data_IF_117402672211
#
_entry.id   IF_117402672211
#
_cell.length_a   1.000
_cell.length_b   1.000
_cell.length_c   1.000
_cell.angle_alpha   90.00
_cell.angle_beta   90.00
_cell.angle_gamma   90.00
#
_symmetry.space_group_name_H-M   'P 1'
#
loop_
_entity.id
_entity.type
_entity.pdbx_description
1 polymer ?
#
# COMPACT_ATOMS: atom_id res chain seq x y z
N UNK A 1 21.26 -73.75 7.75
CA UNK A 1 20.89 -73.46 6.15
C UNK A 1 20.00 -71.79 6.54
N UNK A 2 21.04 -70.27 6.72
CA UNK A 2 20.36 -68.99 7.48
C UNK A 2 19.81 -68.50 5.95
N UNK A 3 18.96 -68.32 5.78
CA UNK A 3 18.46 -67.69 5.30
C UNK A 3 18.31 -65.95 5.23
N UNK A 4 19.35 -65.66 5.34
CA UNK A 4 19.73 -64.26 5.34
C UNK A 4 18.82 -63.54 4.47
N UNK A 5 17.67 -63.09 4.71
CA UNK A 5 16.67 -62.21 4.18
C UNK A 5 17.63 -61.14 3.66
N UNK A 6 17.68 -60.90 2.60
CA UNK A 6 18.34 -59.66 1.55
C UNK A 6 17.61 -58.83 1.82
N UNK A 7 17.68 -58.21 2.96
CA UNK A 7 17.10 -56.62 3.20
C UNK A 7 17.51 -55.70 1.98
N UNK A 8 16.58 -54.96 0.80
CA UNK A 8 16.71 -54.63 -0.27
C UNK A 8 17.71 -53.06 0.67
N UNK A 9 19.11 -53.18 -0.12
CA UNK A 9 20.08 -51.84 -0.02
C UNK A 9 18.63 -50.49 -0.84
N UNK A 10 18.56 -49.75 0.08
CA UNK A 10 18.27 -48.35 -0.83
C UNK A 10 19.37 -47.52 -0.61
N UNK A 11 20.01 -47.20 -1.77
CA UNK A 11 20.91 -46.36 -1.58
C UNK A 11 20.62 -44.82 -1.98
N UNK A 12 20.71 -44.09 -0.91
CA UNK A 12 20.46 -42.61 -1.27
C UNK A 12 21.81 -41.95 -1.67
N UNK A 13 21.89 -41.19 -2.84
CA UNK A 13 22.84 -40.05 -3.01
C UNK A 13 22.56 -38.64 -2.84
N UNK A 14 23.01 -38.00 -2.58
CA UNK A 14 23.26 -36.56 -2.57
C UNK A 14 24.00 -35.17 -2.83
N UNK A 15 23.59 -34.30 -3.52
CA UNK A 15 24.46 -33.20 -4.03
C UNK A 15 24.62 -32.38 -2.72
N UNK A 16 25.20 -31.33 -2.46
CA UNK A 16 25.50 -30.21 -1.69
C UNK A 16 25.65 -29.16 -2.46
N UNK A 17 25.24 -28.32 -2.42
CA UNK A 17 25.14 -26.73 -3.24
C UNK A 17 26.26 -26.11 -2.07
N UNK A 18 27.19 -25.72 -2.18
CA UNK A 18 28.07 -24.93 -1.68
C UNK A 18 28.65 -23.32 -2.13
N UNK A 19 28.94 -23.04 -1.57
CA UNK A 19 29.03 -21.59 -1.90
C UNK A 19 31.05 -21.61 -2.06
N UNK A 20 31.52 -21.01 -3.16
CA UNK A 20 33.07 -21.21 -3.61
C UNK A 20 33.73 -21.49 -2.06
N UNK A 21 33.40 -20.85 -1.10
CA UNK A 21 34.62 -20.72 0.15
C UNK A 21 34.38 -21.78 0.76
N UNK A 22 33.44 -22.38 0.52
CA UNK A 22 32.86 -23.51 1.30
C UNK A 22 33.33 -24.75 0.72
N UNK A 23 33.48 -24.87 -0.60
CA UNK A 23 33.69 -25.12 -1.75
C UNK A 23 35.07 -25.70 -1.36
N UNK A 24 35.95 -24.76 -1.45
CA UNK A 24 37.60 -25.53 -0.99
C UNK A 24 37.67 -26.29 0.47
N UNK A 25 36.85 -25.50 1.15
CA UNK A 25 37.16 -25.80 2.87
C UNK A 25 36.32 -27.30 2.67
N UNK A 26 35.32 -28.10 1.89
CA UNK A 26 35.09 -29.11 1.64
C UNK A 26 35.85 -30.04 1.07
N UNK A 27 36.75 -29.62 -0.12
CA UNK A 27 37.70 -30.54 -0.76
C UNK A 27 38.57 -30.70 -0.38
N UNK A 28 38.99 -30.04 0.88
CA UNK A 28 40.31 -30.04 1.78
C UNK A 28 39.74 -31.41 2.46
N UNK A 29 38.59 -31.19 3.26
CA UNK A 29 38.01 -32.15 3.97
C UNK A 29 37.97 -33.92 3.35
N UNK A 30 37.23 -33.90 2.05
CA UNK A 30 37.37 -34.53 1.21
C UNK A 30 38.65 -35.82 0.94
N UNK A 31 39.56 -34.61 0.34
CA UNK A 31 41.18 -34.92 0.65
C UNK A 31 41.82 -35.65 1.80
N UNK A 32 41.56 -35.14 3.07
CA UNK A 32 41.67 -35.68 4.63
C UNK A 32 40.76 -37.02 4.56
N UNK A 33 39.75 -37.25 3.85
CA UNK A 33 38.70 -38.67 4.40
C UNK A 33 39.56 -39.70 3.26
N UNK A 34 39.91 -39.55 2.17
CA UNK A 34 41.07 -40.46 1.16
C UNK A 34 41.89 -40.45 1.83
N UNK A 35 43.01 -39.67 2.28
CA UNK A 35 44.37 -40.13 2.93
C UNK A 35 43.43 -41.17 4.49
N UNK A 36 42.71 -40.82 5.11
CA UNK A 36 42.52 -41.41 6.63
C UNK A 36 42.14 -43.25 5.84
N UNK A 37 41.35 -42.97 4.63
CA UNK A 37 40.64 -43.98 4.15
C UNK A 37 42.13 -45.26 3.73
N UNK A 38 42.86 -44.58 2.92
CA UNK A 38 43.93 -45.55 2.57
C UNK A 38 45.11 -45.49 3.76
N UNK A 39 45.31 -44.81 5.11
CA UNK A 39 46.27 -45.24 5.74
C UNK A 39 45.98 -46.47 6.17
N UNK A 40 46.38 -47.79 5.75
CA UNK A 40 46.49 -48.85 6.33
C UNK A 40 47.41 -49.28 8.15
N UNK A 41 48.61 -47.98 7.79
CA UNK A 41 49.21 -47.98 8.99
C UNK A 41 48.37 -47.00 10.29
N UNK A 42 47.08 -46.67 10.12
CA UNK A 42 46.28 -46.19 11.42
C UNK A 42 46.49 -44.85 11.74
N UNK A 43 48.09 -44.12 11.13
CA UNK A 43 48.44 -43.07 11.88
C UNK A 43 47.77 -41.56 11.55
N UNK A 44 47.13 -41.64 10.49
CA UNK A 44 46.19 -40.80 10.05
C UNK A 44 44.76 -40.19 10.58
N UNK A 45 44.93 -39.44 11.70
CA UNK A 45 43.21 -38.88 11.89
C UNK A 45 42.07 -38.95 11.47
N UNK A 46 41.16 -39.52 11.72
CA UNK A 46 40.05 -38.62 11.10
C UNK A 46 39.56 -37.28 10.65
N UNK A 47 38.87 -37.06 9.78
CA UNK A 47 38.25 -35.77 9.31
C UNK A 47 37.61 -35.58 10.88
N UNK A 48 36.93 -34.35 11.01
CA UNK A 48 36.39 -33.60 11.41
C UNK A 48 34.91 -33.19 10.47
N UNK A 49 33.89 -33.98 11.13
CA UNK A 49 32.64 -33.62 10.36
C UNK A 49 32.24 -32.33 10.51
N UNK A 50 31.90 -32.44 9.17
CA UNK A 50 31.37 -30.69 8.81
C UNK A 50 29.48 -31.10 8.96
N UNK A 51 28.89 -29.84 9.47
CA UNK A 51 27.94 -29.54 9.74
C UNK A 51 27.47 -28.58 8.53
N UNK A 52 26.54 -29.13 7.82
CA UNK A 52 25.74 -28.43 6.97
C UNK A 52 23.86 -28.37 7.07
N UNK A 53 23.85 -26.45 6.64
CA UNK A 53 21.91 -26.85 6.64
C UNK A 53 21.82 -26.17 5.60
N UNK A 54 21.10 -26.86 4.98
CA UNK A 54 19.66 -26.34 3.86
C UNK A 54 18.43 -26.73 3.95
N UNK A 55 18.19 -26.98 2.41
CA UNK A 55 17.05 -27.58 2.32
C UNK A 55 16.44 -28.81 1.69
N UNK A 56 16.67 -29.97 1.72
CA UNK A 56 16.15 -30.80 0.94
C UNK A 56 15.62 -30.68 -0.06
N UNK A 57 15.79 -30.62 -1.72
CA UNK A 57 15.22 -31.00 -2.75
C UNK A 57 15.54 -32.42 -3.98
N UNK A 58 14.27 -32.75 -3.97
CA UNK A 58 15.07 -33.89 -5.36
C UNK A 58 16.34 -32.84 -6.25
N UNK A 59 16.74 -33.57 -6.67
CA UNK A 59 17.74 -33.14 -7.68
C UNK A 59 16.89 -33.12 -9.26
N UNK A 60 17.77 -31.73 -9.72
CA UNK A 60 17.21 -31.51 -11.36
C UNK A 60 17.94 -32.41 -11.93
N UNK A 61 16.86 -32.71 -13.14
CA UNK A 61 17.10 -33.64 -14.20
C UNK A 61 18.47 -33.46 -14.32
N UNK A 62 19.31 -32.14 -14.73
CA UNK A 62 20.60 -32.31 -15.48
C UNK A 62 21.49 -32.81 -14.14
N UNK A 63 21.17 -32.31 -12.84
CA UNK A 63 22.48 -32.75 -11.82
C UNK A 63 22.24 -34.08 -11.90
N UNK A 64 20.93 -34.86 -11.81
CA UNK A 64 20.45 -36.53 -11.41
C UNK A 64 20.99 -36.79 -12.91
N UNK A 65 21.22 -36.52 -14.27
CA UNK A 65 22.13 -36.95 -15.26
C UNK A 65 23.81 -37.10 -15.25
N UNK A 66 24.04 -35.90 -14.66
CA UNK A 66 25.62 -36.11 -14.11
C UNK A 66 25.80 -37.07 -13.24
N UNK A 67 24.74 -37.08 -12.36
CA UNK A 67 24.99 -38.43 -11.45
C UNK A 67 24.76 -40.01 -11.80
N UNK A 68 24.19 -40.02 -12.75
CA UNK A 68 23.70 -41.29 -13.42
C UNK A 68 25.05 -41.87 -14.46
N UNK A 69 25.77 -40.77 -15.06
CA UNK A 69 26.72 -40.40 -15.50
C UNK A 69 27.88 -40.62 -15.28
N UNK A 70 27.99 -40.21 -13.78
CA UNK A 70 29.19 -40.75 -12.93
C UNK A 70 29.12 -42.15 -12.17
N UNK A 71 28.28 -42.42 -11.98
CA UNK A 71 27.79 -44.09 -11.66
C UNK A 71 28.11 -44.93 -12.99
N UNK A 72 28.01 -44.40 -13.87
CA UNK A 72 27.83 -45.50 -15.04
C UNK A 72 28.93 -46.64 -15.04
N UNK A 73 30.24 -45.74 -15.38
CA UNK A 73 31.54 -46.74 -14.53
C UNK A 73 31.67 -47.22 -13.62
N UNK A 74 30.65 -47.49 -12.39
CA UNK A 74 30.83 -48.62 -11.05
C UNK A 74 29.92 -49.81 -11.32
N UNK A 75 29.53 -50.41 -13.06
CA UNK A 75 29.01 -51.35 -13.41
C UNK A 75 27.38 -51.77 -12.67
N UNK A 76 26.96 -50.50 -12.09
CA UNK A 76 25.67 -51.02 -11.62
C UNK A 76 24.38 -51.31 -12.62
N UNK A 77 23.24 -51.86 -12.12
CA UNK A 77 22.37 -52.44 -12.76
C UNK A 77 20.97 -51.03 -13.19
N UNK A 78 20.65 -51.15 -13.73
CA UNK A 78 19.53 -50.68 -14.10
C UNK A 78 18.39 -50.91 -13.15
N UNK A 79 18.39 -52.25 -12.70
CA UNK A 79 17.35 -52.60 -11.38
C UNK A 79 17.37 -51.99 -10.30
N UNK A 80 19.18 -51.57 -10.04
CA UNK A 80 19.86 -51.04 -8.88
C UNK A 80 19.41 -49.20 -8.89
N UNK A 81 19.28 -48.63 -10.32
CA UNK A 81 19.01 -47.15 -10.27
C UNK A 81 17.76 -46.96 -9.97
N UNK A 82 16.77 -48.15 -10.29
CA UNK A 82 15.55 -47.67 -9.72
C UNK A 82 15.03 -47.34 -8.26
N UNK A 83 16.20 -47.76 -7.55
CA UNK A 83 15.79 -48.27 -6.15
C UNK A 83 16.84 -47.05 -5.54
N UNK A 84 17.49 -45.88 -6.69
CA UNK A 84 17.78 -44.79 -5.92
C UNK A 84 17.61 -43.81 -5.62
N UNK A 85 17.49 -42.88 -4.85
CA UNK A 85 16.89 -41.54 -4.74
C UNK A 85 17.74 -40.35 -4.97
N UNK A 86 17.66 -39.26 -5.65
CA UNK A 86 18.77 -38.66 -5.91
C UNK A 86 17.99 -37.30 -5.05
N UNK A 87 18.82 -36.66 -3.77
CA UNK A 87 18.36 -35.52 -3.72
C UNK A 87 20.01 -34.75 -3.72
N UNK A 88 19.18 -33.29 -3.76
CA UNK A 88 20.45 -32.29 -3.76
C UNK A 88 20.17 -30.93 -2.24
N UNK A 89 21.02 -30.73 -1.55
CA UNK A 89 21.15 -30.09 -0.68
C UNK A 89 21.12 -28.69 -0.68
N UNK A 90 20.39 -28.00 -0.48
CA UNK A 90 20.59 -26.45 -0.63
C UNK A 90 20.69 -25.68 0.10
N UNK A 91 21.68 -25.37 -0.01
CA UNK A 91 22.28 -24.55 0.81
C UNK A 91 22.22 -22.91 0.88
N UNK A 92 21.69 -22.36 0.48
CA UNK A 92 21.52 -20.96 -0.86
C UNK A 92 20.43 -20.74 -0.55
N UNK A 93 19.18 -21.64 -0.28
CA UNK A 93 17.42 -21.47 -0.10
C UNK A 93 17.10 -21.47 1.11
N UNK A 94 16.82 -21.16 2.07
CA UNK A 94 16.62 -21.60 3.55
C UNK A 94 15.23 -21.05 3.13
N UNK A 95 14.08 -22.70 3.70
CA UNK A 95 13.19 -22.73 3.67
C UNK A 95 12.10 -22.97 2.23
N UNK A 96 12.76 -22.88 1.23
CA UNK A 96 12.29 -23.12 -0.12
C UNK A 96 11.62 -22.13 -0.89
N UNK A 97 11.79 -20.94 -0.30
CA UNK A 97 11.83 -19.05 -0.77
C UNK A 97 13.32 -18.18 -1.31
N UNK A 98 13.31 -17.98 -2.70
CA UNK A 98 14.46 -17.49 -2.48
C UNK A 98 14.84 -16.25 -1.84
N UNK A 99 15.83 -16.33 -0.87
CA UNK A 99 16.41 -15.15 -0.04
C UNK A 99 15.90 -13.61 -0.37
N UNK A 100 16.03 -13.27 -1.05
CA UNK A 100 15.20 -11.62 -1.65
C UNK A 100 14.00 -11.76 -1.78
N UNK A 101 13.01 -12.55 -2.43
CA UNK A 101 11.74 -12.79 -1.98
C UNK A 101 11.22 -12.95 -0.66
N UNK A 102 11.58 -13.78 0.12
CA UNK A 102 11.57 -13.75 1.36
C UNK A 102 12.01 -12.34 2.06
N UNK A 103 12.78 -11.23 1.89
CA UNK A 103 12.64 -10.13 2.38
C UNK A 103 12.18 -9.12 2.52
N UNK A 104 11.88 -9.39 0.85
CA UNK A 104 10.73 -8.38 0.56
C UNK A 104 9.59 -8.88 1.41
N UNK A 105 9.32 -10.01 1.41
CA UNK A 105 7.75 -10.07 1.85
C UNK A 105 7.82 -9.75 3.23
N UNK A 106 8.95 -9.94 3.90
CA UNK A 106 9.18 -9.71 5.42
C UNK A 106 8.83 -7.95 5.38
N UNK A 107 10.04 -7.20 4.78
CA UNK A 107 10.03 -6.06 4.56
C UNK A 107 8.00 -5.36 4.73
N UNK A 108 7.29 -6.09 3.57
CA UNK A 108 5.91 -5.84 3.16
C UNK A 108 5.47 -5.45 4.28
N UNK A 109 5.29 -7.12 5.07
CA UNK A 109 4.56 -7.41 6.39
C UNK A 109 4.69 -6.20 7.15
N UNK A 110 5.88 -6.43 7.44
CA UNK A 110 7.01 -5.02 8.99
C UNK A 110 6.16 -3.61 8.21
N UNK A 111 5.86 -3.20 6.87
CA UNK A 111 5.77 -1.77 6.48
C UNK A 111 4.39 -2.15 6.91
N UNK A 112 3.43 -3.00 6.26
CA UNK A 112 1.64 -3.01 6.75
C UNK A 112 1.48 -3.06 8.39
N UNK A 113 2.31 -3.38 8.67
CA UNK A 113 2.17 -3.83 10.32
C UNK A 113 2.05 -2.13 11.27
N UNK A 114 3.10 -1.52 10.83
CA UNK A 114 3.68 -0.03 11.11
C UNK A 114 2.31 0.74 10.51
N UNK A 115 1.86 0.72 9.21
CA UNK A 115 0.62 1.58 8.52
C UNK A 115 -0.63 0.90 9.06
N UNK A 116 -0.81 -0.14 10.04
CA UNK A 116 -2.08 -0.40 10.39
C UNK A 116 -1.75 -0.02 12.28
N UNK A 117 -0.79 -0.04 12.75
CA UNK A 117 -0.45 0.66 14.05
C UNK A 117 -0.42 2.85 14.16
N UNK A 118 0.28 3.09 13.14
CA UNK A 118 -0.27 4.16 13.20
C UNK A 118 -1.92 4.77 12.67
N UNK A 119 -1.86 4.44 12.01
CA UNK A 119 -3.63 4.39 11.11
C UNK A 119 -4.15 4.20 12.53
N UNK A 120 -3.89 3.03 13.63
CA UNK A 120 -5.37 3.14 14.70
C UNK A 120 -4.31 4.35 15.56
N UNK A 121 -3.83 4.20 16.05
CA UNK A 121 -3.38 5.37 16.70
C UNK A 121 -3.63 7.06 16.34
N UNK A 122 -3.82 6.92 15.10
CA UNK A 122 -4.49 8.24 14.48
C UNK A 122 -5.96 8.23 15.19
N UNK A 123 -6.56 7.35 14.91
CA UNK A 123 -7.96 6.61 14.70
C UNK A 123 -8.40 6.90 16.52
N UNK A 124 -7.46 5.72 17.36
CA UNK A 124 -8.11 6.51 19.04
C UNK A 124 -7.57 7.69 19.15
N UNK A 125 -6.20 8.41 18.64
CA UNK A 125 -6.14 9.74 19.28
C UNK A 125 -7.03 10.54 18.76
N UNK A 126 -8.39 10.70 18.45
CA UNK A 126 -9.26 11.46 17.48
C UNK A 126 -8.50 12.22 16.54
N UNK A 127 -7.53 11.64 16.14
CA UNK A 127 -6.64 12.57 14.77
C UNK A 127 -7.70 13.31 14.19
N UNK A 128 -8.47 12.38 13.54
CA UNK A 128 -9.51 13.31 12.61
C UNK A 128 -10.40 14.32 12.52
N UNK A 129 -10.46 14.59 14.34
CA UNK A 129 -11.06 15.55 14.63
C UNK A 129 -10.10 17.03 14.96
N UNK A 130 -8.96 16.66 14.87
CA UNK A 130 -8.01 17.57 15.00
C UNK A 130 -7.94 19.07 14.26
N UNK A 131 -8.37 19.00 13.11
CA UNK A 131 -9.07 20.26 12.58
C UNK A 131 -9.92 20.98 13.01
N UNK A 132 -11.08 20.09 13.50
CA UNK A 132 -12.74 21.10 14.07
C UNK A 132 -12.13 21.18 15.55
N UNK A 133 -11.16 20.67 16.10
CA UNK A 133 -10.31 21.31 17.75
C UNK A 133 -9.72 22.81 17.39
N UNK A 134 -9.13 22.49 16.09
CA UNK A 134 -8.26 23.50 15.89
C UNK A 134 -9.53 25.16 15.48
N UNK A 135 -10.54 24.73 14.98
CA UNK A 135 -11.40 25.47 14.56
C UNK A 135 -12.36 26.15 15.60
N UNK A 136 -12.74 25.49 16.77
CA UNK A 136 -13.12 25.90 17.88
C UNK A 136 -12.16 26.57 18.72
N UNK A 137 -10.95 26.06 18.74
CA UNK A 137 -9.87 26.90 19.84
C UNK A 137 -9.96 28.51 18.72
N UNK A 138 -10.32 28.50 17.47
CA UNK A 138 -9.99 29.94 16.59
C UNK A 138 -11.36 30.96 16.73
N UNK A 139 -12.61 30.04 17.24
CA UNK A 139 -13.89 30.72 17.48
C UNK A 139 -14.36 30.62 19.05
N UNK A 140 -14.58 31.05 19.81
CA UNK A 140 -14.58 30.87 20.97
C UNK A 140 -16.27 30.64 21.03
N UNK A 141 -17.06 30.99 19.69
CA UNK A 141 -18.52 31.58 20.18
C UNK A 141 -19.25 30.21 19.66
N UNK A 142 -18.57 29.36 19.24
CA UNK A 142 -19.05 28.10 18.36
C UNK A 142 -18.82 27.01 19.53
N UNK A 143 -19.68 26.18 19.71
CA UNK A 143 -19.43 24.64 20.83
C UNK A 143 -19.29 23.77 19.89
N UNK A 144 -18.69 22.49 20.16
CA UNK A 144 -18.83 21.20 19.43
C UNK A 144 -20.55 20.86 19.20
N UNK A 145 -21.57 20.66 20.35
CA UNK A 145 -22.57 20.69 20.61
C UNK A 145 -23.26 21.28 19.41
N UNK A 146 -23.08 22.65 19.07
CA UNK A 146 -23.77 23.52 17.75
C UNK A 146 -23.59 22.67 16.10
N UNK A 147 -22.28 22.20 16.19
CA UNK A 147 -21.85 21.57 15.03
C UNK A 147 -22.28 20.51 14.62
N UNK A 148 -22.36 19.70 15.68
CA UNK A 148 -23.33 18.18 16.17
C UNK A 148 -24.59 18.14 15.66
N UNK A 149 -25.06 19.27 16.40
CA UNK A 149 -26.61 19.21 15.73
C UNK A 149 -26.32 20.03 14.15
N UNK A 150 -26.15 21.04 14.12
CA UNK A 150 -25.97 21.11 12.37
C UNK A 150 -25.40 19.99 11.60
N UNK A 151 -24.60 19.14 11.82
CA UNK A 151 -24.61 18.05 11.09
C UNK A 151 -25.36 17.20 11.10
N UNK A 152 -26.02 17.00 12.24
CA UNK A 152 -26.76 16.22 12.48
C UNK A 152 -27.99 16.39 11.25
N UNK A 153 -27.99 17.39 10.82
CA UNK A 153 -29.19 17.41 9.87
C UNK A 153 -28.74 18.09 8.66
N UNK A 154 -27.11 17.81 8.86
CA UNK A 154 -26.67 18.09 7.16
C UNK A 154 -27.05 17.21 5.88
N UNK A 155 -26.88 18.06 4.75
CA UNK A 155 -26.92 16.55 3.58
C UNK A 155 -25.88 16.17 3.39
N UNK A 156 -26.08 14.85 3.58
CA UNK A 156 -24.72 14.04 2.89
C UNK A 156 -24.74 14.11 1.31
N UNK A 157 -23.29 14.72 0.74
CA UNK A 157 -23.03 14.18 -0.35
C UNK A 157 -21.84 13.21 -0.59
N UNK A 158 -22.27 12.49 -1.80
CA UNK A 158 -20.88 11.35 -1.57
C UNK A 158 -20.37 10.70 -0.63
N UNK A 159 -21.04 10.60 0.29
CA UNK A 159 -20.21 10.05 1.62
C UNK A 159 -18.85 10.51 2.21
N UNK A 160 -18.36 11.47 1.66
CA UNK A 160 -17.29 12.45 2.31
C UNK A 160 -17.68 14.05 2.75
N UNK A 161 -18.61 14.43 1.80
CA UNK A 161 -19.35 15.93 2.38
C UNK A 161 -20.38 15.73 3.21
N UNK A 162 -20.28 16.73 4.26
CA UNK A 162 -22.09 16.70 5.02
C UNK A 162 -22.35 18.86 4.65
N UNK A 163 -23.08 18.76 3.74
CA UNK A 163 -23.65 20.25 4.04
C UNK A 163 -24.92 20.85 4.84
N UNK A 164 -24.08 21.46 6.10
CA UNK A 164 -24.94 21.97 7.17
C UNK A 164 -25.56 23.46 6.98
N UNK A 165 -26.74 23.34 7.62
CA UNK A 165 -27.25 25.45 7.93
C UNK A 165 -26.14 26.00 7.94
N UNK A 166 -24.97 25.66 8.79
CA UNK A 166 -23.79 26.79 9.32
C UNK A 166 -22.37 26.12 8.78
N UNK A 167 -22.10 24.99 8.74
CA UNK A 167 -20.90 24.24 8.30
C UNK A 167 -21.18 23.45 7.31
N UNK A 168 -20.10 23.35 6.53
CA UNK A 168 -19.98 22.47 6.11
C UNK A 168 -18.55 21.55 6.92
N UNK A 169 -18.83 20.03 7.18
CA UNK A 169 -18.62 19.01 6.71
C UNK A 169 -17.37 18.24 5.96
N UNK A 170 -16.60 17.88 5.64
CA UNK A 170 -15.76 17.36 4.38
C UNK A 170 -14.59 16.62 5.20
N UNK A 171 -14.50 15.45 4.36
CA UNK A 171 -13.54 14.32 4.63
C UNK A 171 -12.11 14.73 3.71
N UNK A 172 -10.87 14.38 4.21
CA UNK A 172 -9.63 14.87 3.25
C UNK A 172 -8.02 13.69 3.90
N UNK A 173 -8.58 12.34 3.01
CA UNK A 173 -7.64 11.19 3.78
C UNK A 173 -8.56 10.71 5.40
N UNK A 174 -8.14 10.65 6.13
CA UNK A 174 -9.06 10.83 8.05
C UNK A 174 -9.45 11.61 8.22
N UNK A 175 -8.60 12.86 7.99
CA UNK A 175 -9.14 13.85 8.52
C UNK A 175 -10.22 14.97 7.82
N UNK A 176 -11.20 14.99 9.21
CA UNK A 176 -12.55 15.80 9.36
C UNK A 176 -11.99 17.26 8.94
N UNK A 177 -12.61 17.75 8.17
CA UNK A 177 -12.07 19.16 8.13
C UNK A 177 -13.93 20.51 7.93
N UNK A 178 -13.55 21.05 8.32
CA UNK A 178 -14.55 22.16 9.11
C UNK A 178 -15.04 23.66 8.06
N UNK A 179 -15.92 23.71 7.41
CA UNK A 179 -15.58 25.17 6.72
C UNK A 179 -17.26 25.76 7.48
N UNK A 180 -17.27 27.30 7.85
CA UNK A 180 -17.81 28.17 7.78
C UNK A 180 -18.78 28.47 6.55
N UNK A 181 -20.09 28.17 6.84
CA UNK A 181 -21.13 28.16 5.51
C UNK A 181 -21.33 30.17 5.20
N UNK A 182 -21.47 30.81 6.54
CA UNK A 182 -21.38 32.37 6.29
C UNK A 182 -20.39 32.93 5.69
N UNK A 183 -19.23 32.44 5.76
CA UNK A 183 -17.89 32.99 4.76
C UNK A 183 -17.77 32.83 3.51
N UNK A 184 -18.48 31.63 3.08
CA UNK A 184 -18.87 31.39 1.75
C UNK A 184 -19.15 32.55 0.75
N UNK A 185 -18.81 33.08 -0.41
CA UNK A 185 -19.17 33.95 -1.18
C UNK A 185 -19.44 33.36 -2.89
N UNK A 186 -18.49 32.39 -3.63
CA UNK A 186 -18.66 31.90 -4.55
C UNK A 186 -18.27 30.59 -4.25
N UNK A 187 -18.69 29.72 -5.32
CA UNK A 187 -18.73 27.77 -5.44
C UNK A 187 -19.24 27.82 -6.89
N UNK A 188 -18.26 26.92 -7.19
CA UNK A 188 -19.05 26.44 -8.83
C UNK A 188 -17.46 24.68 -8.78
N UNK A 189 -18.34 24.06 -9.95
CA UNK A 189 -17.61 22.73 -10.30
C UNK A 189 -16.53 23.57 -11.42
N UNK A 190 -15.34 22.56 -10.58
CA UNK A 190 -14.29 22.98 -11.89
C UNK A 190 -13.62 21.74 -12.19
N UNK A 191 -13.16 21.47 -13.27
CA UNK A 191 -12.56 19.95 -14.49
C UNK A 191 -11.17 20.44 -15.39
N UNK A 192 -10.39 20.37 -14.62
CA UNK A 192 -9.09 19.79 -15.83
C UNK A 192 -9.10 18.64 -16.45
N UNK A 193 -9.05 18.48 -17.63
CA UNK A 193 -8.55 17.40 -18.77
C UNK A 193 -7.30 17.14 -18.97
N UNK A 194 -6.96 15.77 -18.85
CA UNK A 194 -5.27 15.49 -19.49
C UNK A 194 -4.91 14.64 -18.44
N UNK A 195 -3.29 14.76 -18.67
CA UNK A 195 -2.79 13.37 -17.57
C UNK A 195 -2.80 13.34 -16.13
N UNK A 196 -3.24 14.44 -15.71
CA UNK A 196 -3.62 14.19 -14.25
C UNK A 196 -5.36 14.97 -14.60
N UNK A 197 -6.89 14.53 -14.65
CA UNK A 197 -7.47 14.79 -14.73
C UNK A 197 -8.23 15.21 -12.92
N UNK A 198 -8.72 16.09 -12.80
CA UNK A 198 -9.26 16.87 -11.79
C UNK A 198 -10.26 17.38 -11.70
N UNK A 199 -11.30 16.72 -10.75
CA UNK A 199 -12.83 17.12 -10.65
C UNK A 199 -13.08 17.53 -9.17
N UNK A 200 -13.03 18.74 -8.92
CA UNK A 200 -13.69 19.25 -8.18
C UNK A 200 -14.57 21.03 -7.81
N UNK A 201 -14.85 21.08 -6.16
CA UNK A 201 -15.77 21.81 -6.03
C UNK A 201 -14.75 22.85 -5.45
N UNK A 202 -15.04 24.20 -6.24
CA UNK A 202 -14.16 25.24 -5.64
C UNK A 202 -15.21 26.05 -4.52
N UNK A 203 -14.59 26.51 -3.62
CA UNK A 203 -15.09 27.16 -2.56
C UNK A 203 -14.34 28.62 -2.41
N UNK A 204 -14.96 29.81 -2.54
CA UNK A 204 -14.03 30.94 -2.22
C UNK A 204 -15.29 31.51 -0.58
N UNK A 205 -14.15 32.48 -0.09
CA UNK A 205 -14.37 33.09 1.42
C UNK A 205 -14.54 34.62 0.74
N UNK A 206 -15.19 35.00 1.68
CA UNK A 206 -14.90 36.50 1.72
C UNK A 206 -13.44 36.99 2.20
N UNK A 207 -12.52 36.23 2.07
CA UNK A 207 -11.34 36.72 2.71
C UNK A 207 -10.42 36.24 1.80
N UNK A 208 -10.94 35.43 0.20
CA UNK A 208 -10.57 35.16 -1.01
C UNK A 208 -9.63 34.04 -0.79
N UNK A 209 -10.20 33.23 0.09
CA UNK A 209 -9.54 32.13 0.63
C UNK A 209 -9.99 31.19 -0.50
N UNK A 210 -9.35 30.00 -0.95
CA UNK A 210 -9.67 29.17 -1.46
C UNK A 210 -9.94 27.49 -1.17
N UNK A 211 -10.95 27.00 -1.19
CA UNK A 211 -11.28 25.36 -0.39
C UNK A 211 -11.81 24.63 -1.81
N UNK A 212 -10.85 23.76 -1.98
CA UNK A 212 -11.14 22.74 -2.93
C UNK A 212 -11.66 21.01 -2.61
N UNK A 213 -12.58 21.00 -2.63
CA UNK A 213 -13.08 19.10 -2.36
C UNK A 213 -13.52 18.18 -3.55
N UNK A 214 -12.91 17.30 -3.77
CA UNK A 214 -12.97 16.22 -4.87
C UNK A 214 -14.11 15.80 -4.66
N UNK A 215 -14.91 15.62 -5.68
CA UNK A 215 -16.13 15.46 -5.80
C UNK A 215 -16.68 15.47 -7.84
N UNK A 216 -17.62 14.89 -7.64
CA UNK A 216 -17.81 14.33 -9.24
C UNK A 216 -18.49 15.56 -9.80
N UNK A 217 -18.77 15.81 -10.83
CA UNK A 217 -19.57 17.38 -11.36
C UNK A 217 -21.24 17.17 -10.88
N UNK A 218 -22.19 15.42 -10.88
CA UNK A 218 -23.54 15.90 -10.22
C UNK A 218 -23.01 15.73 -8.63
N UNK A 219 -22.34 15.24 -7.90
CA UNK A 219 -22.08 15.61 -6.84
C UNK A 219 -22.06 17.04 -6.08
N UNK A 220 -21.25 17.51 -6.92
CA UNK A 220 -20.89 19.32 -7.20
C UNK A 220 -21.88 20.13 -7.14
N UNK A 221 -22.76 19.32 -8.41
CA UNK A 221 -23.87 20.41 -8.44
C UNK A 221 -25.02 20.08 -7.23
N UNK A 222 -25.28 18.94 -6.95
CA UNK A 222 -25.92 17.92 -6.00
C UNK A 222 -25.90 19.06 -4.35
N UNK A 223 -24.12 19.51 -3.81
CA UNK A 223 -23.92 20.35 -3.13
C UNK A 223 -24.36 21.79 -3.39
N UNK A 224 -23.58 22.29 -4.45
CA UNK A 224 -24.42 23.90 -5.31
C UNK A 224 -25.95 23.99 -4.60
N UNK A 225 -26.94 23.04 -5.21
CA UNK A 225 -28.15 23.35 -5.08
C UNK A 225 -28.17 22.93 -3.23
N UNK A 226 -27.62 22.60 -2.43
CA UNK A 226 -28.15 23.00 -1.03
C UNK A 226 -27.66 23.99 -0.81
N UNK A 227 -26.41 24.72 -1.32
CA UNK A 227 -25.79 26.32 -0.55
C UNK A 227 -26.90 27.26 -1.26
N UNK A 228 -27.38 26.98 -2.58
CA UNK A 228 -28.48 27.53 -3.17
C UNK A 228 -29.38 27.52 -2.56
N UNK A 229 -30.13 26.81 -1.78
CA UNK A 229 -31.48 26.85 -0.89
C UNK A 229 -31.10 27.60 0.30
N UNK A 230 -29.82 27.35 1.51
CA UNK A 230 -29.41 27.79 2.55
C UNK A 230 -28.73 28.80 2.66
N UNK A 231 -27.86 29.47 1.71
CA UNK A 231 -27.13 30.41 1.32
C UNK A 231 -27.37 31.38 0.32
N UNK A 232 -28.69 32.17 0.47
CA UNK A 232 -28.74 32.50 -0.82
C UNK A 232 -28.00 33.42 -1.66
N UNK A 233 -27.04 34.03 -0.62
CA UNK A 233 -26.40 35.33 -0.62
C UNK A 233 -25.04 34.70 -1.73
N UNK A 234 -24.62 33.44 -1.82
CA UNK A 234 -23.59 32.39 -2.48
C UNK A 234 -23.75 33.07 -4.38
N UNK A 235 -22.72 33.00 -4.39
CA UNK A 235 -22.98 32.90 -6.10
C UNK A 235 -22.58 31.94 -6.42
N UNK A 236 -23.26 31.38 -7.08
CA UNK A 236 -23.28 29.57 -7.77
C UNK A 236 -22.97 29.66 -9.21
N UNK A 237 -21.94 28.67 -9.68
CA UNK A 237 -21.69 28.52 -11.17
C UNK A 237 -20.19 29.79 -11.38
N UNK A 238 -19.96 29.01 -12.83
CA UNK A 238 -18.46 29.84 -13.16
C UNK A 238 -18.43 30.78 -14.55
N UNK A 239 -18.28 31.90 -14.85
CA UNK A 239 -17.95 32.85 -15.62
C UNK A 239 -16.54 33.54 -15.64
N UNK A 240 -16.19 33.67 -17.12
CA UNK A 240 -15.03 34.67 -17.40
C UNK A 240 -15.01 36.00 -16.36
N UNK A 241 -16.21 36.43 -16.68
CA UNK A 241 -16.78 38.23 -15.92
C UNK A 241 -16.90 37.64 -14.77
N UNK A 242 -17.43 36.80 -13.90
CA UNK A 242 -17.57 36.61 -12.36
C UNK A 242 -15.65 35.91 -11.71
N UNK A 243 -15.27 35.51 -12.68
CA UNK A 243 -13.29 35.42 -12.09
C UNK A 243 -12.86 36.78 -12.38
N UNK A 244 -13.16 37.57 -13.33
CA UNK A 244 -12.27 39.31 -13.42
C UNK A 244 -12.83 39.96 -12.23
N UNK A 245 -13.95 39.90 -11.82
CA UNK A 245 -15.15 40.87 -10.91
C UNK A 245 -14.53 40.27 -9.78
N UNK A 246 -14.41 38.75 -9.33
CA UNK A 246 -14.17 38.44 -8.05
C UNK A 246 -12.52 39.29 -7.78
N UNK A 247 -11.55 38.73 -8.98
CA UNK A 247 -10.09 39.27 -8.67
C UNK A 247 -9.53 40.51 -8.94
N UNK A 248 -10.86 41.71 -9.53
CA UNK A 248 -10.34 42.95 -9.81
C UNK A 248 -11.51 43.79 -9.20
N UNK A 249 -12.60 43.61 -8.80
CA UNK A 249 -13.68 44.11 -8.33
C UNK A 249 -14.29 43.82 -7.11
N UNK A 250 -13.41 42.97 -6.42
CA UNK A 250 -14.33 41.89 -5.31
C UNK A 250 -15.66 42.53 -4.33
N UNK A 251 -15.33 44.46 -4.46
CA UNK A 251 -16.49 44.91 -3.50
C UNK A 251 -17.74 44.37 -4.54
N UNK A 252 -17.54 44.98 -5.68
CA UNK A 252 -18.96 44.57 -6.89
C UNK A 252 -19.53 43.29 -7.08
N UNK A 253 -18.36 42.42 -6.98
CA UNK A 253 -18.74 41.28 -6.64
C UNK A 253 -19.36 40.68 -5.81
N UNK A 254 -19.58 41.52 -4.28
CA UNK A 254 -20.42 41.22 -3.32
C UNK A 254 -21.27 41.72 -3.34
N UNK A 255 -21.45 42.94 -4.37
CA UNK A 255 -22.95 43.55 -4.36
C UNK A 255 -23.77 42.94 -5.23
N UNK A 256 -23.22 41.93 -6.61
CA UNK A 256 -24.11 41.05 -7.28
C UNK A 256 -25.48 40.27 -6.18
N UNK A 257 -24.60 39.93 -5.07
CA UNK A 257 -24.93 39.10 -4.08
C UNK A 257 -26.15 39.91 -3.57
N UNK A 258 -26.52 40.50 -3.24
CA UNK A 258 -27.48 41.66 -2.98
C UNK A 258 -28.52 41.88 -3.78
N UNK A 259 -28.14 42.14 -5.10
CA UNK A 259 -29.55 42.46 -6.09
C UNK A 259 -29.57 41.62 -6.80
N UNK A 260 -31.47 41.32 -6.76
CA UNK A 260 -32.01 39.95 -7.37
C UNK A 260 -32.02 40.48 -8.47
N UNK A 261 -32.28 41.61 -8.92
CA UNK A 261 -32.30 41.72 -10.82
C UNK A 261 -31.06 41.21 -11.16
N UNK A 262 -29.49 40.94 -11.00
CA UNK A 262 -28.81 40.11 -11.44
C UNK A 262 -28.67 38.65 -11.15
N UNK A 263 -29.07 38.34 -9.88
CA UNK A 263 -29.13 36.62 -9.25
C UNK A 263 -29.70 36.07 -11.03
N UNK A 264 -31.19 36.90 -11.31
CA UNK A 264 -32.05 35.91 -12.22
C UNK A 264 -30.90 36.45 -13.93
N UNK A 265 -29.96 37.37 -13.77
CA UNK A 265 -29.13 36.58 -15.01
C UNK A 265 -28.22 35.73 -14.64
N UNK A 266 -27.52 35.71 -13.33
CA UNK A 266 -26.47 34.49 -13.44
C UNK A 266 -27.31 33.16 -13.21
N UNK A 267 -28.57 33.00 -13.14
CA UNK A 267 -29.24 32.15 -13.37
C UNK A 267 -29.17 31.38 -15.28
N UNK A 268 -29.41 32.76 -15.85
CA UNK A 268 -29.04 32.26 -16.99
C UNK A 268 -27.39 31.31 -17.68
N UNK A 269 -26.41 31.62 -17.18
CA UNK A 269 -25.56 31.28 -16.98
C UNK A 269 -25.37 30.44 -16.28
N UNK A 270 -25.71 29.52 -15.38
CA UNK A 270 -25.38 28.18 -14.83
C UNK A 270 -26.60 26.77 -15.92
N UNK A 271 -26.46 26.81 -17.04
CA UNK A 271 -26.97 26.02 -17.91
C UNK A 271 -26.18 25.51 -18.73
N UNK A 272 -24.34 25.65 -18.32
CA UNK A 272 -23.52 25.00 -19.40
C UNK A 272 -22.39 24.15 -18.42
#
# INVERSE_FOLDING_TARGET
VDDYEKEASIWYFYSIYLDKKREDEMAAKIAQAFEFWNDEAGQVAPPEPVTVKGVWNPMDAQTERYFREALAGLEISETEFDKMYFYELDTKNIGGLNAPLFWFLMAGAVGLAVFAVASGVGFFSNGYMKNIQKYLQKDSSVSIAAIEEDFSQAHLVQKTVWVGKKWTVYMVGNSARILPNKDLVWGYYYQRTGRHSVSEMRLYTREKKLFTISLSEKSTQEALGVYVEQQPQMVVGYSGELEKMYNKNFQEFLNLKYNPAMANAAEGYAQF
#
